data_IF_995970749176
#
_entry.id   IF_995970749176
#
_cell.length_a   1.000
_cell.length_b   1.000
_cell.length_c   1.000
_cell.angle_alpha   90.00
_cell.angle_beta   90.00
_cell.angle_gamma   90.00
#
_symmetry.space_group_name_H-M   'P 1'
#
loop_
_entity.id
_entity.type
_entity.pdbx_description
1 polymer ?
#
# COMPACT_ATOMS: atom_id res chain seq x y z
N UNK A 1 -50.82 -45.71 21.09
CA UNK A 1 -49.26 -45.37 21.47
C UNK A 1 -48.45 -45.77 20.06
N UNK A 2 -47.98 -44.52 19.33
CA UNK A 2 -47.03 -45.41 18.08
C UNK A 2 -46.21 -43.93 18.12
N UNK A 3 -44.77 -44.17 17.15
CA UNK A 3 -43.64 -43.46 17.84
C UNK A 3 -43.31 -42.10 16.81
N UNK A 4 -42.32 -41.45 16.73
CA UNK A 4 -42.20 -39.74 16.69
C UNK A 4 -41.21 -39.95 15.20
N UNK A 5 -41.76 -39.84 14.06
CA UNK A 5 -40.81 -39.45 13.17
C UNK A 5 -40.35 -38.26 12.86
N UNK A 6 -39.84 -37.38 14.25
CA UNK A 6 -38.75 -36.15 14.09
C UNK A 6 -37.66 -35.80 13.58
N UNK A 7 -36.57 -36.66 13.43
CA UNK A 7 -35.25 -37.01 13.46
C UNK A 7 -34.64 -36.86 11.92
N UNK A 8 -35.39 -36.81 10.86
CA UNK A 8 -34.91 -36.37 9.51
C UNK A 8 -35.02 -35.11 8.45
N UNK A 9 -36.00 -34.53 9.36
CA UNK A 9 -35.97 -33.01 9.00
C UNK A 9 -35.06 -31.75 9.45
N UNK A 10 -33.38 -32.40 9.98
CA UNK A 10 -32.69 -31.28 11.09
C UNK A 10 -31.53 -31.32 10.31
N UNK A 11 -31.23 -32.67 9.08
CA UNK A 11 -30.01 -31.84 8.47
C UNK A 11 -30.09 -31.70 6.72
N UNK A 12 -31.20 -31.57 6.34
CA UNK A 12 -31.39 -30.62 5.11
C UNK A 12 -31.49 -29.36 5.00
N UNK A 13 -31.10 -28.68 6.92
CA UNK A 13 -31.39 -26.93 6.89
C UNK A 13 -30.07 -26.48 6.78
N UNK A 14 -29.01 -27.17 7.03
CA UNK A 14 -27.01 -26.71 7.38
C UNK A 14 -26.73 -26.69 5.88
N UNK A 15 -27.40 -26.93 4.85
CA UNK A 15 -26.81 -27.13 3.56
C UNK A 15 -27.02 -25.88 2.29
N UNK A 16 -27.69 -25.42 3.17
CA UNK A 16 -27.94 -23.99 2.17
C UNK A 16 -27.34 -22.43 3.17
N UNK A 17 -26.66 -22.60 3.80
CA UNK A 17 -25.71 -21.55 3.58
C UNK A 17 -25.25 -20.84 2.44
N UNK A 18 -25.48 -19.91 1.68
CA UNK A 18 -25.33 -19.46 0.50
C UNK A 18 -23.88 -18.96 0.46
N UNK A 19 -22.75 -19.29 -0.01
CA UNK A 19 -21.37 -18.73 0.33
C UNK A 19 -21.52 -17.40 0.23
N UNK A 20 -21.21 -16.73 1.33
CA UNK A 20 -20.76 -15.59 1.45
C UNK A 20 -19.66 -15.24 0.75
N UNK A 21 -19.93 -15.14 -0.96
CA UNK A 21 -18.59 -14.45 -1.54
C UNK A 21 -18.24 -13.03 -0.75
N UNK A 22 -17.62 -13.40 0.09
CA UNK A 22 -16.83 -12.00 0.69
C UNK A 22 -15.94 -11.45 -0.82
N UNK A 23 -16.99 -10.65 -1.23
CA UNK A 23 -16.72 -9.96 -2.76
C UNK A 23 -15.82 -8.70 -1.87
N UNK A 24 -14.64 -8.79 -1.34
CA UNK A 24 -13.83 -8.06 -0.86
C UNK A 24 -13.73 -6.60 -1.28
N UNK A 25 -14.84 -5.66 -1.56
CA UNK A 25 -14.40 -4.73 -2.57
C UNK A 25 -13.27 -3.86 -2.04
N UNK A 26 -12.71 -3.16 -3.30
CA UNK A 26 -11.29 -3.24 -3.18
C UNK A 26 -11.42 -1.76 -2.41
N UNK A 27 -10.36 -2.19 -1.51
CA UNK A 27 -10.17 -1.03 -0.97
C UNK A 27 -9.91 0.47 -1.83
N UNK A 28 -11.05 1.00 -1.01
CA UNK A 28 -11.36 2.74 -1.87
C UNK A 28 -10.06 3.57 -1.26
N UNK A 29 -9.35 3.77 -2.51
CA UNK A 29 -8.03 4.97 -2.32
C UNK A 29 -8.47 6.26 -1.95
N UNK A 30 -7.67 7.18 -1.19
CA UNK A 30 -8.14 8.18 -0.82
C UNK A 30 -7.90 8.88 -2.42
N UNK A 31 -8.79 9.95 -2.40
CA UNK A 31 -8.58 11.23 -3.29
C UNK A 31 -8.54 12.28 -3.31
N UNK A 32 -8.02 13.02 -3.84
CA UNK A 32 -7.91 14.96 -3.68
C UNK A 32 -9.51 14.91 -4.38
N UNK A 33 -10.73 15.89 -3.81
CA UNK A 33 -11.81 16.17 -4.44
C UNK A 33 -11.44 16.70 -5.69
N UNK A 34 -10.28 17.70 -5.90
CA UNK A 34 -10.19 19.18 -6.54
C UNK A 34 -9.60 18.03 -8.12
N UNK A 35 -8.99 17.41 -8.06
CA UNK A 35 -7.79 16.83 -9.44
C UNK A 35 -8.14 15.50 -9.22
N UNK A 36 -9.14 14.40 -8.32
CA UNK A 36 -9.49 13.35 -8.69
C UNK A 36 -8.39 12.10 -8.29
N UNK A 37 -7.32 12.25 -8.04
CA UNK A 37 -6.15 11.64 -8.15
C UNK A 37 -6.09 11.42 -6.57
N UNK A 38 -5.27 10.10 -6.74
CA UNK A 38 -4.98 9.25 -5.44
C UNK A 38 -3.97 10.11 -4.53
N UNK A 39 -4.63 10.56 -3.33
CA UNK A 39 -3.65 11.12 -2.25
C UNK A 39 -3.87 10.64 -0.98
N UNK A 40 -2.89 10.90 -0.03
CA UNK A 40 -2.42 10.51 1.16
C UNK A 40 -2.57 11.86 1.94
N UNK A 41 -3.24 12.64 2.92
CA UNK A 41 -3.09 13.55 3.91
C UNK A 41 -3.42 13.32 5.20
N UNK A 42 -2.62 13.96 5.97
CA UNK A 42 -3.48 13.86 7.35
C UNK A 42 -1.89 14.17 8.40
N UNK A 43 -2.20 13.72 9.62
CA UNK A 43 -0.93 14.22 10.25
C UNK A 43 -0.32 12.90 11.51
N UNK A 44 0.85 12.98 11.35
CA UNK A 44 1.14 11.70 12.74
C UNK A 44 1.22 12.85 14.08
N UNK A 45 0.45 12.28 14.77
CA UNK A 45 0.80 13.33 16.11
C UNK A 45 2.29 13.26 17.15
N UNK A 46 2.41 14.07 17.65
CA UNK A 46 3.76 14.22 18.37
C UNK A 46 3.62 13.27 19.58
N UNK A 47 4.68 12.42 19.76
CA UNK A 47 4.46 11.64 21.43
C UNK A 47 4.63 12.55 22.21
N UNK A 48 3.72 12.38 23.44
CA UNK A 48 3.72 13.40 24.58
C UNK A 48 5.15 12.79 25.62
N UNK A 49 5.82 13.41 26.35
CA UNK A 49 5.66 15.01 26.21
C UNK A 49 6.29 15.16 24.29
N UNK A 50 5.73 16.80 24.26
CA UNK A 50 6.27 17.27 22.86
C UNK A 50 7.55 16.81 22.76
N UNK A 51 7.93 16.77 21.80
CA UNK A 51 9.46 16.24 21.45
C UNK A 51 9.94 17.60 21.04
N UNK A 52 11.41 17.92 21.35
CA UNK A 52 12.18 19.21 20.82
C UNK A 52 12.44 18.98 19.17
N UNK A 53 12.57 19.83 18.95
CA UNK A 53 13.30 20.37 17.11
C UNK A 53 13.98 19.27 16.72
N UNK A 54 15.19 19.08 17.32
CA UNK A 54 16.13 17.70 17.47
C UNK A 54 15.38 16.64 17.18
N UNK A 55 15.01 16.18 18.28
CA UNK A 55 13.99 15.29 18.48
C UNK A 55 12.79 14.41 17.59
N UNK A 56 12.06 15.50 17.04
CA UNK A 56 11.39 15.48 15.88
C UNK A 56 12.34 15.09 15.40
N UNK A 57 12.86 15.65 14.27
CA UNK A 57 13.85 15.56 13.17
C UNK A 57 14.05 14.15 13.46
N UNK A 58 15.19 13.85 13.98
CA UNK A 58 15.16 12.51 14.66
C UNK A 58 14.23 11.37 14.16
N UNK A 59 12.90 11.56 15.20
CA UNK A 59 11.54 10.79 15.06
C UNK A 59 11.59 10.80 13.51
N UNK A 60 11.31 11.26 12.94
CA UNK A 60 10.95 11.51 11.99
C UNK A 60 11.77 10.72 10.65
N UNK A 61 13.24 10.80 10.82
CA UNK A 61 14.10 10.38 10.20
C UNK A 61 13.99 8.72 10.27
N UNK A 62 13.88 8.69 11.77
CA UNK A 62 13.64 7.04 11.68
C UNK A 62 12.41 6.49 11.54
N UNK A 63 11.33 7.09 11.58
CA UNK A 63 10.03 6.89 11.23
C UNK A 63 10.15 6.29 9.33
N UNK A 64 10.75 7.93 8.59
CA UNK A 64 10.81 7.38 7.26
C UNK A 64 11.89 6.58 6.65
N UNK A 65 13.16 6.31 7.32
CA UNK A 65 13.48 4.85 6.99
C UNK A 65 12.74 3.79 7.35
N UNK A 66 12.06 3.61 8.57
CA UNK A 66 11.43 2.20 8.60
C UNK A 66 10.47 1.84 8.05
N UNK A 67 9.51 2.80 7.56
CA UNK A 67 8.25 3.05 7.35
C UNK A 67 8.02 2.68 5.74
N UNK A 68 9.16 4.18 5.12
CA UNK A 68 9.03 4.29 3.95
C UNK A 68 10.11 3.76 3.10
N UNK A 69 10.31 3.03 1.91
CA UNK A 69 11.52 2.78 1.67
C UNK A 69 12.54 3.75 0.14
N UNK A 70 13.72 4.41 0.75
CA UNK A 70 13.82 5.14 0.25
C UNK A 70 15.00 4.83 -1.06
N UNK A 71 14.98 5.08 -2.22
CA UNK A 71 15.61 4.77 -3.60
C UNK A 71 16.94 4.37 -3.63
N UNK A 72 18.04 3.84 -3.46
CA UNK A 72 19.20 3.78 -3.43
C UNK A 72 19.24 3.77 -5.36
N UNK A 73 19.66 4.83 -5.79
CA UNK A 73 20.20 4.72 -7.22
C UNK A 73 18.94 4.98 -8.37
N UNK A 74 17.79 4.97 -7.79
CA UNK A 74 16.80 5.79 -8.70
C UNK A 74 17.83 6.88 -9.66
N UNK A 75 18.48 6.82 -10.16
CA UNK A 75 18.72 8.57 -11.07
C UNK A 75 17.77 9.06 -10.81
N UNK A 76 17.27 10.07 -10.23
CA UNK A 76 16.76 10.54 -9.64
C UNK A 76 16.71 11.61 -10.67
N UNK A 77 15.91 11.92 -11.79
CA UNK A 77 15.81 12.19 -12.80
C UNK A 77 15.87 14.14 -12.28
N UNK A 78 15.91 14.32 -10.68
CA UNK A 78 15.86 15.74 -10.40
C UNK A 78 16.53 15.40 -9.39
N UNK A 79 17.45 16.56 -8.97
CA UNK A 79 17.49 17.00 -7.13
C UNK A 79 16.26 16.32 -6.63
N UNK A 80 16.29 15.19 -6.24
CA UNK A 80 14.93 15.65 -4.33
C UNK A 80 14.92 16.58 -3.76
N UNK A 81 13.98 17.65 -4.04
CA UNK A 81 14.15 18.70 -2.97
C UNK A 81 13.61 18.06 -1.61
N UNK A 82 14.60 18.68 -0.13
CA UNK A 82 14.46 18.10 0.26
C UNK A 82 13.18 18.72 1.43
N UNK A 83 12.28 17.56 2.07
CA UNK A 83 11.53 17.97 3.00
C UNK A 83 11.78 18.10 4.39
N UNK A 84 10.90 17.98 5.16
CA UNK A 84 11.00 18.53 6.77
C UNK A 84 12.38 16.84 7.20
N UNK A 85 13.54 17.82 7.85
CA UNK A 85 14.42 16.98 8.81
C UNK A 85 15.66 16.99 7.56
N UNK A 86 15.41 17.40 6.17
CA UNK A 86 16.32 16.94 5.27
C UNK A 86 16.44 15.68 4.27
N UNK A 87 15.28 15.32 4.29
CA UNK A 87 14.56 13.87 3.99
C UNK A 87 14.02 14.38 2.32
N UNK A 88 14.33 12.81 1.46
CA UNK A 88 13.79 13.44 -0.10
C UNK A 88 12.66 13.30 0.22
N UNK A 89 12.13 14.09 -0.86
CA UNK A 89 10.87 14.38 -1.11
C UNK A 89 9.98 13.11 -2.01
N UNK A 90 10.89 12.25 -2.92
CA UNK A 90 10.38 10.86 -2.91
C UNK A 90 10.34 9.97 -2.48
N UNK A 91 9.94 8.50 -2.38
CA UNK A 91 9.69 7.08 -1.65
C UNK A 91 9.45 6.07 -2.70
N UNK A 92 9.67 4.95 -2.29
CA UNK A 92 8.83 3.81 -2.87
C UNK A 92 8.42 2.98 -2.06
N UNK A 93 7.37 1.71 -2.34
CA UNK A 93 7.33 0.44 -1.78
C UNK A 93 7.49 -0.30 -2.85
N UNK A 94 8.32 -1.90 -2.65
CA UNK A 94 8.26 -2.81 -3.68
C UNK A 94 7.38 -4.26 -2.92
N UNK A 95 6.94 -4.29 -3.84
CA UNK A 95 6.09 -5.78 -3.25
C UNK A 95 6.11 -7.14 -4.27
N UNK A 96 7.21 -7.85 -3.88
CA UNK A 96 7.63 -8.85 -4.62
C UNK A 96 6.65 -10.27 -4.79
N UNK A 97 5.81 -10.95 -5.97
CA UNK A 97 5.18 -12.04 -5.86
C UNK A 97 5.73 -12.92 -7.16
N UNK A 98 4.94 -14.12 -7.12
CA UNK A 98 5.47 -15.13 -8.00
C UNK A 98 3.96 -14.77 -8.91
N UNK A 99 4.28 -14.96 -10.56
CA UNK A 99 3.15 -15.09 -11.72
C UNK A 99 3.22 -16.57 -11.89
N UNK A 100 1.97 -17.27 -12.82
CA UNK A 100 2.54 -18.53 -13.25
C UNK A 100 3.72 -18.19 -14.85
N UNK A 101 4.54 -18.70 -15.17
CA UNK A 101 4.85 -18.64 -16.05
C UNK A 101 4.57 -19.49 -17.26
N UNK A 102 5.34 -19.46 -18.35
CA UNK A 102 5.06 -20.42 -19.72
C UNK A 102 5.44 -21.53 -19.43
N UNK A 103 4.95 -22.22 -19.37
CA UNK A 103 4.98 -24.08 -19.00
C UNK A 103 5.85 -24.54 -19.72
N UNK A 104 6.95 -24.73 -19.47
CA UNK A 104 8.06 -25.60 -20.34
C UNK A 104 7.91 -26.97 -19.79
N UNK A 105 7.83 -28.13 -20.97
CA UNK A 105 7.53 -29.72 -20.80
C UNK A 105 6.42 -29.82 -19.72
N UNK A 106 5.51 -29.53 -18.84
CA UNK A 106 4.79 -29.45 -18.47
C UNK A 106 4.78 -29.29 -16.85
N UNK A 107 5.93 -29.02 -16.41
CA UNK A 107 6.27 -28.17 -15.23
C UNK A 107 5.80 -26.65 -15.17
N UNK A 108 5.09 -26.55 -14.32
CA UNK A 108 4.99 -24.67 -14.34
C UNK A 108 5.79 -24.22 -13.28
N UNK A 109 6.44 -23.34 -14.34
CA UNK A 109 7.36 -22.07 -13.76
C UNK A 109 6.59 -21.11 -13.27
N UNK A 110 7.21 -20.47 -12.27
CA UNK A 110 6.66 -19.11 -11.67
C UNK A 110 8.16 -18.26 -11.66
N UNK A 111 7.41 -17.16 -12.62
CA UNK A 111 8.26 -15.61 -12.83
C UNK A 111 8.29 -15.32 -11.35
N UNK A 112 9.29 -14.44 -10.82
CA UNK A 112 9.20 -13.53 -9.99
C UNK A 112 9.12 -12.22 -10.33
N UNK A 113 8.22 -11.46 -10.19
CA UNK A 113 7.59 -10.12 -10.44
C UNK A 113 7.49 -9.52 -8.86
N UNK A 114 8.68 -8.18 -9.39
CA UNK A 114 8.37 -7.04 -8.54
C UNK A 114 8.06 -5.80 -9.29
N UNK A 115 6.72 -5.62 -8.30
CA UNK A 115 6.43 -4.41 -8.25
C UNK A 115 6.73 -3.16 -7.32
N UNK A 116 6.69 -2.35 -7.90
CA UNK A 116 7.22 -0.88 -7.09
C UNK A 116 5.94 0.14 -7.36
N UNK A 117 5.48 0.86 -6.00
CA UNK A 117 4.66 2.14 -6.26
C UNK A 117 5.73 2.97 -5.35
N UNK A 118 5.81 3.71 -6.56
CA UNK A 118 6.79 5.40 -6.23
C UNK A 118 5.65 6.60 -6.08
N UNK A 119 6.38 7.31 -5.26
CA UNK A 119 5.71 8.41 -4.51
C UNK A 119 6.13 9.30 -4.04
N UNK A 120 5.57 10.95 -4.42
CA UNK A 120 6.09 11.82 -4.21
C UNK A 120 5.54 11.80 -2.26
N UNK A 121 6.52 12.57 -1.63
CA UNK A 121 6.36 13.07 0.34
C UNK A 121 6.61 14.21 0.28
N UNK A 122 5.59 15.17 0.82
CA UNK A 122 5.97 16.32 2.10
C UNK A 122 5.59 16.16 2.95
N UNK A 123 6.01 16.64 3.86
CA UNK A 123 6.24 16.26 5.27
C UNK A 123 6.64 17.70 5.96
N UNK A 124 5.90 18.34 6.77
CA UNK A 124 5.95 19.29 8.03
C UNK A 124 5.54 19.27 8.77
N UNK A 125 6.79 19.85 10.04
CA UNK A 125 6.35 19.74 11.11
C UNK A 125 5.17 20.88 11.58
N UNK A 126 4.44 20.18 12.57
CA UNK A 126 3.15 21.36 13.04
C UNK A 126 3.42 21.58 14.65
N UNK A 127 2.61 22.46 15.14
CA UNK A 127 2.60 22.16 16.86
C UNK A 127 1.67 20.90 17.19
N UNK A 128 0.73 20.19 16.18
CA UNK A 128 0.03 19.08 16.45
C UNK A 128 0.58 18.06 15.96
N UNK A 129 1.46 17.69 14.85
CA UNK A 129 2.32 16.43 15.19
C UNK A 129 2.87 16.58 13.06
N UNK A 130 3.56 15.72 12.82
CA UNK A 130 3.75 15.52 11.59
C UNK A 130 2.58 15.47 10.66
N UNK A 131 2.89 16.35 9.89
CA UNK A 131 1.77 16.98 8.58
C UNK A 131 2.83 15.97 7.24
N UNK A 132 2.05 15.08 6.53
CA UNK A 132 2.23 14.77 5.58
C UNK A 132 1.21 14.76 4.43
N UNK A 133 1.80 14.74 2.99
CA UNK A 133 1.40 14.67 1.85
C UNK A 133 1.67 13.29 0.99
N UNK A 134 1.08 12.22 0.33
CA UNK A 134 1.81 11.60 -0.25
C UNK A 134 1.28 11.91 -1.56
N UNK A 135 1.68 11.72 -2.58
CA UNK A 135 1.19 12.08 -4.07
C UNK A 135 2.10 11.50 -5.16
N UNK A 136 1.21 11.65 -6.05
CA UNK A 136 1.69 11.65 -7.89
C UNK A 136 2.21 10.18 -7.59
N UNK A 137 1.47 8.97 -7.80
CA UNK A 137 1.78 7.65 -7.35
C UNK A 137 1.89 7.21 -8.85
N UNK A 138 3.09 6.47 -8.87
CA UNK A 138 3.54 5.46 -10.15
C UNK A 138 3.56 4.30 -9.53
N UNK A 139 3.10 2.83 -10.31
CA UNK A 139 3.57 1.53 -10.64
C UNK A 139 4.27 1.55 -11.17
N UNK A 140 5.35 0.60 -11.22
CA UNK A 140 6.00 0.50 -12.55
C UNK A 140 6.08 -1.32 -11.89
N UNK A 141 6.14 -2.48 -13.01
CA UNK A 141 6.53 -3.56 -12.97
C UNK A 141 8.13 -3.40 -13.05
N UNK A 142 8.74 -4.23 -12.49
CA UNK A 142 10.75 -4.20 -12.42
C UNK A 142 10.90 -5.17 -12.47
N UNK A 143 11.10 -5.83 -14.74
CA UNK A 143 12.11 -6.69 -14.60
C UNK A 143 13.13 -6.69 -14.87
N UNK A 144 14.22 -7.85 -15.13
CA UNK A 144 15.31 -7.46 -14.95
C UNK A 144 16.31 -6.56 -16.00
N UNK A 145 15.56 -5.86 -16.51
CA UNK A 145 15.97 -5.02 -17.96
C UNK A 145 15.08 -3.94 -18.47
N UNK A 146 13.70 -4.08 -17.64
CA UNK A 146 12.81 -3.41 -18.37
C UNK A 146 11.78 -2.84 -17.25
N UNK A 147 11.52 -1.36 -17.18
CA UNK A 147 10.46 -0.80 -16.34
C UNK A 147 9.36 -0.03 -17.14
N UNK A 148 8.43 -0.31 -17.20
CA UNK A 148 7.30 0.41 -17.88
C UNK A 148 6.55 1.33 -16.67
N UNK A 149 6.45 2.33 -16.27
CA UNK A 149 5.69 3.30 -14.92
C UNK A 149 4.12 3.44 -15.46
N UNK A 150 3.64 3.38 -14.82
CA UNK A 150 2.08 4.33 -14.99
C UNK A 150 1.49 4.92 -14.05
N UNK A 151 0.79 5.58 -13.93
CA UNK A 151 0.06 6.29 -12.72
C UNK A 151 -0.81 5.32 -12.61
N UNK A 152 -0.89 5.58 -10.98
CA UNK A 152 -2.08 4.49 -9.91
C UNK A 152 -2.80 3.99 -10.75
N UNK A 153 -3.97 5.34 -11.11
CA UNK A 153 -4.89 5.33 -11.25
C UNK A 153 -5.32 4.46 -12.45
N UNK A 154 -4.38 4.32 -13.61
CA UNK A 154 -4.64 3.68 -14.47
C UNK A 154 -4.82 2.57 -14.38
N UNK A 155 -3.97 1.77 -13.16
CA UNK A 155 -3.55 0.13 -13.32
C UNK A 155 -4.77 -0.18 -12.11
N UNK A 156 -5.53 0.77 -11.40
CA UNK A 156 -6.16 0.06 -10.57
C UNK A 156 -7.90 -0.31 -10.58
N UNK A 157 -7.75 -1.05 -11.90
CA UNK A 157 -9.03 -1.52 -12.51
C UNK A 157 -7.79 -3.05 -13.02
N UNK A 158 -7.13 -3.26 -13.18
CA UNK A 158 -6.20 -4.14 -13.63
C UNK A 158 -5.47 -5.29 -12.40
N UNK A 159 -4.85 -4.37 -11.26
CA UNK A 159 -3.76 -4.77 -10.43
C UNK A 159 -4.60 -5.16 -8.93
N UNK A 160 -6.17 -5.05 -8.86
CA UNK A 160 -6.81 -4.81 -7.17
C UNK A 160 -6.02 -5.66 -5.97
N UNK A 161 -5.70 -6.66 -6.40
CA UNK A 161 -5.19 -7.30 -5.80
C UNK A 161 -3.40 -6.74 -4.86
N UNK A 162 -2.80 -7.01 -6.16
CA UNK A 162 -1.18 -6.30 -5.79
C UNK A 162 -1.45 -5.03 -5.19
N UNK A 163 -2.63 -3.96 -5.28
CA UNK A 163 -2.59 -2.55 -5.33
C UNK A 163 -2.69 -2.62 -3.83
N UNK A 164 -3.96 -3.15 -3.43
CA UNK A 164 -4.42 -3.28 -2.20
C UNK A 164 -3.56 -3.92 -1.02
N UNK A 165 -2.53 -4.60 -1.46
CA UNK A 165 -0.91 -4.45 -0.54
C UNK A 165 -0.11 -3.25 -0.26
N UNK A 166 0.19 -2.32 -1.19
CA UNK A 166 0.06 -1.66 -1.47
C UNK A 166 -0.27 -0.17 -0.29
N UNK A 167 -1.90 -0.47 -0.27
CA UNK A 167 -2.71 0.46 0.17
C UNK A 167 -2.24 0.38 1.95
N UNK A 168 -2.74 -0.82 1.87
CA UNK A 168 -2.57 -1.44 3.44
C UNK A 168 -1.23 -1.08 4.19
N UNK A 169 -0.39 -1.38 3.50
CA UNK A 169 0.72 -0.79 3.69
C UNK A 169 1.44 0.54 4.47
N UNK A 170 0.85 1.41 3.20
CA UNK A 170 0.78 3.02 3.32
C UNK A 170 0.32 3.44 4.13
N UNK A 171 -1.21 3.05 4.62
CA UNK A 171 -1.97 2.86 6.06
C UNK A 171 -1.57 2.64 7.33
N UNK A 172 -1.09 1.37 6.91
CA UNK A 172 0.10 1.17 8.57
C UNK A 172 1.52 1.99 8.58
N UNK A 173 1.88 2.42 7.39
CA UNK A 173 3.13 3.12 7.75
C UNK A 173 2.46 4.84 8.20
N UNK A 174 1.63 5.14 7.84
CA UNK A 174 0.92 6.43 8.23
C UNK A 174 -0.27 6.37 9.85
N UNK A 175 -0.09 5.28 10.05
CA UNK A 175 -0.70 5.38 11.55
C UNK A 175 0.02 5.43 12.73
N UNK A 176 1.27 5.73 12.74
CA UNK A 176 1.91 6.37 13.72
C UNK A 176 3.44 6.06 13.92
N UNK A 177 3.79 6.57 14.64
CA UNK A 177 5.53 6.45 14.92
C UNK A 177 6.48 4.72 15.08
#
# INVERSE_FOLDING_TARGET
MPARPFLLLLCCLLLASPGRSFAQTAPDWPRNPETGRVEFVGTIPWPTPTPTLQQQQTLVRRWFLRKLTVSPGARARRPAEATFAGLPNHAYLDSTGYQPGPSSGGVPTREEVTWRLRYAVQLTATPAGLAYRLSEFEIAEVVFDASTSDQLEAQLPHYPTQLAGFHRRLRNALAGW
#
